data_IF_535547825117
#
_entry.id   IF_535547825117
#
_cell.length_a   1.000
_cell.length_b   1.000
_cell.length_c   1.000
_cell.angle_alpha   90.00
_cell.angle_beta   90.00
_cell.angle_gamma   90.00
#
_symmetry.space_group_name_H-M   'P 1'
#
loop_
_entity.id
_entity.type
_entity.pdbx_description
1 polymer ?
#
# COMPACT_ATOMS: atom_id res chain seq x y z
N UNK A 1 52.56 -72.92 41.76
CA UNK A 1 52.48 -71.48 40.68
C UNK A 1 52.11 -70.47 42.00
N UNK A 2 52.37 -69.57 41.37
CA UNK A 2 51.64 -68.51 42.15
C UNK A 2 50.23 -67.94 41.86
N UNK A 3 49.75 -67.72 42.90
CA UNK A 3 48.33 -67.10 42.58
C UNK A 3 48.55 -65.49 41.67
N UNK A 4 47.65 -64.81 40.89
CA UNK A 4 47.89 -63.87 39.91
C UNK A 4 46.15 -63.34 40.46
N UNK A 5 46.28 -61.78 40.94
CA UNK A 5 45.22 -61.10 40.90
C UNK A 5 44.97 -60.72 39.37
N UNK A 6 43.92 -61.31 38.42
CA UNK A 6 43.78 -60.66 37.25
C UNK A 6 43.46 -59.51 37.16
N UNK A 7 42.79 -58.27 38.34
CA UNK A 7 42.39 -57.18 38.34
C UNK A 7 43.26 -56.25 38.70
N UNK A 8 44.15 -56.65 39.02
CA UNK A 8 45.33 -55.81 39.72
C UNK A 8 47.06 -56.56 39.15
N UNK A 9 47.05 -57.26 38.61
CA UNK A 9 48.23 -58.23 38.30
C UNK A 9 49.40 -58.23 39.02
N UNK A 10 48.70 -58.54 40.71
CA UNK A 10 49.48 -58.50 41.76
C UNK A 10 49.87 -60.25 42.03
N UNK A 11 51.07 -60.95 42.34
CA UNK A 11 51.40 -62.37 42.25
C UNK A 11 51.28 -62.21 43.46
N UNK A 12 50.46 -63.62 44.60
CA UNK A 12 50.73 -63.59 45.80
C UNK A 12 51.34 -65.33 45.67
N UNK A 13 51.58 -65.73 47.36
CA UNK A 13 52.40 -66.65 47.17
C UNK A 13 51.75 -67.84 47.46
N UNK A 14 50.40 -67.63 48.16
CA UNK A 14 49.18 -68.45 48.51
C UNK A 14 47.97 -68.22 47.42
N UNK A 15 46.71 -68.99 47.42
CA UNK A 15 45.49 -68.63 47.13
C UNK A 15 44.97 -67.89 48.71
N UNK A 16 45.49 -68.49 49.70
CA UNK A 16 44.49 -67.85 51.11
C UNK A 16 44.74 -66.75 50.96
N UNK A 17 46.27 -66.19 50.44
CA UNK A 17 46.73 -64.66 50.40
C UNK A 17 45.83 -63.94 49.16
N UNK A 18 45.74 -64.43 48.48
CA UNK A 18 44.91 -64.04 46.82
C UNK A 18 44.03 -63.56 47.42
N UNK A 19 42.99 -64.18 48.40
CA UNK A 19 41.72 -64.27 49.06
C UNK A 19 41.62 -63.10 49.88
N UNK A 20 42.23 -63.20 50.62
CA UNK A 20 42.20 -62.05 51.64
C UNK A 20 42.74 -60.60 50.96
N UNK A 21 43.56 -60.52 50.08
CA UNK A 21 43.85 -59.50 49.32
C UNK A 21 42.49 -59.19 48.47
N UNK A 22 41.64 -60.23 48.11
CA UNK A 22 40.56 -59.62 47.63
C UNK A 22 39.23 -58.78 48.43
N UNK A 23 39.92 -59.55 49.46
CA UNK A 23 38.82 -59.15 50.83
C UNK A 23 39.19 -57.72 51.48
N UNK A 24 40.68 -57.15 51.03
CA UNK A 24 41.13 -56.23 51.91
C UNK A 24 41.62 -54.69 51.04
N UNK A 25 41.68 -55.31 49.72
CA UNK A 25 41.40 -53.93 49.12
C UNK A 25 40.68 -53.16 48.60
N UNK A 26 40.84 -51.81 48.57
CA UNK A 26 39.84 -50.97 48.12
C UNK A 26 39.56 -51.05 46.74
N UNK A 27 40.68 -51.78 46.01
CA UNK A 27 40.17 -51.36 44.63
C UNK A 27 39.61 -52.60 44.31
N UNK A 28 38.86 -53.59 45.14
CA UNK A 28 37.90 -54.44 45.12
C UNK A 28 37.15 -54.49 45.54
N UNK A 29 36.81 -53.55 46.57
CA UNK A 29 36.05 -53.09 47.37
C UNK A 29 34.20 -53.29 46.76
N UNK A 30 33.40 -54.35 47.55
CA UNK A 30 32.35 -54.78 46.83
C UNK A 30 31.05 -53.63 46.51
N UNK A 31 31.21 -53.06 47.73
CA UNK A 31 30.17 -51.79 48.06
C UNK A 31 30.93 -50.26 48.01
N UNK A 32 30.01 -49.50 47.42
CA UNK A 32 30.18 -48.05 46.94
C UNK A 32 28.79 -47.28 47.14
N UNK A 33 29.07 -46.19 47.06
CA UNK A 33 28.06 -45.08 47.22
C UNK A 33 28.02 -44.00 46.19
N UNK A 34 26.47 -44.78 45.31
CA UNK A 34 26.13 -43.62 44.29
C UNK A 34 26.28 -42.12 44.22
N UNK A 35 25.95 -41.54 45.70
CA UNK A 35 26.21 -40.11 45.22
C UNK A 35 27.67 -39.59 45.36
N UNK A 36 28.52 -40.48 46.02
CA UNK A 36 29.76 -39.69 45.97
C UNK A 36 31.01 -40.24 45.88
N UNK A 37 30.96 -41.52 45.22
CA UNK A 37 31.71 -42.60 44.66
C UNK A 37 33.05 -43.17 44.93
N UNK A 38 32.64 -42.71 46.59
CA UNK A 38 33.10 -43.66 47.93
C UNK A 38 33.00 -45.18 47.64
N UNK A 39 34.07 -46.14 48.05
CA UNK A 39 34.05 -47.66 47.78
C UNK A 39 34.51 -47.92 49.22
N UNK A 40 33.78 -49.02 49.65
CA UNK A 40 33.58 -49.58 50.71
C UNK A 40 33.95 -51.25 51.16
N UNK A 41 34.69 -51.73 51.94
CA UNK A 41 34.55 -52.94 51.78
C UNK A 41 33.87 -53.71 52.58
N UNK A 42 33.33 -52.72 53.92
CA UNK A 42 31.97 -54.26 54.10
C UNK A 42 30.90 -53.25 53.74
N UNK A 43 29.52 -53.58 54.10
CA UNK A 43 28.21 -53.34 54.31
C UNK A 43 28.09 -52.27 55.06
N UNK A 44 28.24 -52.29 56.37
CA UNK A 44 28.35 -51.54 57.79
C UNK A 44 28.64 -50.44 57.62
N UNK A 45 30.21 -50.41 56.53
CA UNK A 45 31.29 -49.37 56.79
C UNK A 45 30.16 -48.46 55.77
N UNK A 46 29.35 -48.42 55.05
CA UNK A 46 28.77 -47.79 53.72
C UNK A 46 27.77 -47.49 54.37
N UNK A 47 27.09 -47.95 55.34
CA UNK A 47 25.51 -47.64 56.00
C UNK A 47 26.10 -46.65 56.99
N UNK A 48 27.04 -46.88 57.68
CA UNK A 48 27.77 -45.44 58.63
C UNK A 48 27.89 -44.31 58.20
N UNK A 49 28.37 -44.26 56.39
CA UNK A 49 28.50 -43.39 55.56
C UNK A 49 27.61 -42.48 55.35
N UNK A 50 26.53 -43.32 54.78
CA UNK A 50 25.44 -42.94 54.21
C UNK A 50 24.36 -42.14 55.67
N UNK A 51 24.40 -42.32 56.81
CA UNK A 51 23.92 -42.07 58.01
C UNK A 51 24.87 -40.45 58.30
N UNK A 52 25.76 -40.43 58.34
CA UNK A 52 27.11 -39.42 59.25
C UNK A 52 27.58 -38.26 58.07
N UNK A 53 27.56 -39.00 56.60
CA UNK A 53 28.02 -38.02 55.57
C UNK A 53 27.60 -36.86 55.47
N UNK A 54 27.58 -35.48 55.28
CA UNK A 54 26.68 -34.14 55.14
C UNK A 54 26.41 -34.17 53.58
N UNK A 55 26.72 -35.31 52.21
CA UNK A 55 26.10 -35.32 51.41
C UNK A 55 24.55 -36.01 51.04
N UNK A 56 24.60 -36.61 52.21
CA UNK A 56 23.76 -37.28 52.16
C UNK A 56 22.40 -37.42 53.39
N UNK A 57 22.51 -35.96 54.24
CA UNK A 57 21.93 -34.92 55.36
C UNK A 57 20.93 -34.18 54.33
N UNK A 58 19.45 -34.41 54.77
CA UNK A 58 19.07 -32.98 53.95
C UNK A 58 18.95 -31.83 54.51
N UNK A 59 19.58 -30.93 53.48
CA UNK A 59 19.81 -29.54 53.73
C UNK A 59 18.35 -29.11 53.37
N UNK A 60 18.09 -27.75 53.90
CA UNK A 60 17.21 -26.80 53.45
C UNK A 60 17.61 -25.98 52.98
N UNK A 61 17.55 -25.00 51.84
CA UNK A 61 17.46 -23.96 51.09
C UNK A 61 16.94 -22.59 51.43
N UNK A 62 17.22 -21.91 51.51
CA UNK A 62 17.05 -20.24 51.16
C UNK A 62 16.47 -19.58 50.12
N UNK A 63 15.53 -20.15 49.39
CA UNK A 63 15.40 -19.50 48.65
C UNK A 63 15.60 -17.79 47.83
N UNK A 64 15.92 -17.12 48.79
CA UNK A 64 16.21 -15.88 48.34
C UNK A 64 17.55 -15.54 48.58
N UNK A 65 18.54 -16.34 48.85
CA UNK A 65 19.83 -16.67 48.62
C UNK A 65 20.62 -17.32 48.97
N UNK A 66 20.26 -18.41 48.30
CA UNK A 66 20.53 -19.67 47.52
C UNK A 66 21.55 -20.56 48.89
N UNK A 67 21.68 -19.86 50.02
CA UNK A 67 22.20 -20.39 51.15
C UNK A 67 21.41 -21.82 51.76
N UNK A 68 22.01 -22.93 51.94
CA UNK A 68 21.82 -24.34 52.44
C UNK A 68 22.30 -24.44 53.89
N UNK A 69 21.14 -24.62 54.79
CA UNK A 69 21.08 -24.90 56.18
C UNK A 69 20.83 -26.30 56.86
N UNK A 70 21.43 -26.77 57.48
CA UNK A 70 21.25 -28.09 58.24
C UNK A 70 19.90 -28.41 58.76
N UNK A 71 18.79 -27.09 59.32
CA UNK A 71 17.82 -27.53 59.55
C UNK A 71 17.03 -26.22 59.02
N UNK A 72 15.64 -26.63 59.35
CA UNK A 72 14.57 -25.73 59.35
C UNK A 72 14.56 -24.23 60.35
N UNK A 73 14.77 -24.93 61.29
CA UNK A 73 14.31 -23.36 62.59
C UNK A 73 15.90 -22.69 62.19
N UNK A 74 17.26 -23.20 61.70
CA UNK A 74 18.27 -22.28 61.25
C UNK A 74 18.14 -21.76 60.24
N UNK A 75 17.15 -22.10 59.17
CA UNK A 75 16.88 -21.34 58.08
C UNK A 75 15.51 -19.87 58.50
N UNK A 76 14.45 -20.41 59.46
CA UNK A 76 13.52 -19.58 60.17
C UNK A 76 14.86 -18.19 60.71
N UNK A 77 15.46 -18.71 61.86
CA UNK A 77 16.47 -17.82 62.00
C UNK A 77 17.33 -16.86 61.23
N UNK A 78 17.44 -16.94 59.96
CA UNK A 78 18.40 -16.46 59.19
C UNK A 78 17.49 -15.96 58.10
N UNK A 79 15.83 -15.97 58.38
CA UNK A 79 14.86 -15.17 57.29
C UNK A 79 14.51 -14.12 57.95
N UNK A 80 14.94 -13.99 59.31
CA UNK A 80 14.42 -12.42 60.31
C UNK A 80 15.30 -11.96 60.32
N UNK A 81 16.82 -12.10 59.87
CA UNK A 81 17.92 -11.06 59.29
C UNK A 81 17.56 -9.64 59.01
N UNK A 82 17.86 -8.58 58.89
CA UNK A 82 17.52 -7.53 58.19
C UNK A 82 17.78 -7.32 56.69
N UNK A 83 18.18 -8.60 56.27
CA UNK A 83 18.64 -8.78 54.98
C UNK A 83 17.90 -9.38 54.03
N UNK A 84 16.84 -9.77 54.93
CA UNK A 84 15.26 -10.62 54.61
C UNK A 84 14.04 -9.96 55.18
N UNK A 85 13.85 -8.90 55.56
CA UNK A 85 13.16 -7.51 56.23
C UNK A 85 12.56 -6.98 54.75
N UNK A 86 10.94 -7.66 54.41
CA UNK A 86 10.62 -6.46 53.52
C UNK A 86 10.28 -5.17 53.63
N UNK A 87 10.81 -4.83 52.19
CA UNK A 87 11.26 -2.96 52.32
C UNK A 87 9.86 -2.53 51.72
N UNK A 88 9.56 -1.31 52.25
CA UNK A 88 8.36 -0.21 51.64
C UNK A 88 9.36 0.34 50.31
N UNK A 89 8.87 0.02 49.10
CA UNK A 89 9.88 0.62 47.82
C UNK A 89 8.47 1.91 47.08
N UNK A 90 9.11 3.10 46.93
CA UNK A 90 8.64 4.20 45.78
C UNK A 90 8.87 3.98 45.14
N UNK A 91 8.09 3.35 44.17
CA UNK A 91 8.15 3.25 42.77
C UNK A 91 8.22 4.33 42.06
N UNK A 92 7.99 6.14 42.13
CA UNK A 92 8.53 6.69 40.92
C UNK A 92 10.12 7.07 41.25
N UNK A 93 10.25 6.80 43.19
CA UNK A 93 11.54 7.25 42.65
C UNK A 93 12.95 6.08 43.03
N UNK A 94 12.50 4.65 43.38
CA UNK A 94 13.01 3.72 44.17
C UNK A 94 14.00 3.42 45.41
N UNK A 95 12.73 4.32 45.95
CA UNK A 95 13.88 4.70 47.79
C UNK A 95 12.93 3.40 48.42
N UNK A 96 13.66 2.79 49.14
CA UNK A 96 12.99 1.94 50.00
C UNK A 96 13.10 2.59 51.65
N UNK A 97 12.01 2.13 52.24
CA UNK A 97 11.56 2.53 53.17
C UNK A 97 11.23 1.47 54.34
N UNK A 98 11.46 1.98 55.68
CA UNK A 98 11.61 0.78 56.68
C UNK A 98 10.56 -0.03 57.28
N UNK A 99 9.16 1.34 56.79
CA UNK A 99 7.83 0.47 56.97
C UNK A 99 6.99 1.68 56.18
N UNK A 100 5.83 1.05 55.83
CA UNK A 100 4.73 1.72 55.45
C UNK A 100 4.60 2.92 55.69
N UNK A 101 4.50 3.59 57.14
CA UNK A 101 4.17 5.04 57.70
C UNK A 101 5.04 5.66 56.91
N UNK A 102 6.55 5.30 56.76
CA UNK A 102 7.45 6.23 56.19
C UNK A 102 7.08 6.48 54.43
N UNK A 103 7.18 5.21 53.92
CA UNK A 103 6.66 5.64 52.73
C UNK A 103 5.02 6.56 52.27
N UNK A 104 4.59 6.32 52.86
CA UNK A 104 3.69 7.26 53.39
C UNK A 104 3.43 8.94 53.13
N UNK A 105 4.08 9.16 54.39
CA UNK A 105 4.75 10.30 54.31
C UNK A 105 5.48 11.10 53.42
N UNK A 106 6.49 9.92 52.92
CA UNK A 106 7.26 10.63 51.50
C UNK A 106 6.62 10.97 50.30
N UNK A 107 5.01 10.12 50.11
CA UNK A 107 4.52 10.13 48.79
C UNK A 107 3.80 11.69 49.09
N UNK A 108 3.81 12.42 50.34
CA UNK A 108 3.14 13.71 50.68
C UNK A 108 4.15 14.96 50.45
N UNK A 109 4.95 14.54 49.60
CA UNK A 109 5.78 15.47 49.01
C UNK A 109 5.93 16.28 48.02
N UNK A 110 5.95 17.47 47.96
CA UNK A 110 5.64 17.80 46.51
C UNK A 110 6.23 17.51 45.27
N UNK A 111 7.42 16.75 45.46
CA UNK A 111 7.67 15.81 44.18
C UNK A 111 6.82 14.43 43.78
N UNK A 112 6.02 14.17 44.90
CA UNK A 112 5.16 13.66 44.63
C UNK A 112 3.75 13.65 44.30
N UNK A 113 3.35 15.11 44.36
CA UNK A 113 1.54 15.53 44.25
C UNK A 113 1.21 15.26 43.03
N UNK A 114 -0.02 15.21 42.60
CA UNK A 114 -0.30 14.77 41.64
C UNK A 114 -0.65 16.02 41.10
N UNK A 115 -0.17 16.05 39.80
CA UNK A 115 -0.05 16.95 39.00
C UNK A 115 -0.87 16.79 37.36
N UNK A 116 -1.92 17.95 36.99
CA UNK A 116 -2.58 17.76 35.92
C UNK A 116 -1.82 17.71 35.00
N UNK A 117 -1.26 17.09 34.34
CA UNK A 117 -0.76 17.29 32.65
C UNK A 117 -1.36 17.79 31.87
N UNK A 118 -1.12 18.86 30.89
CA UNK A 118 -1.86 18.95 29.94
C UNK A 118 -1.04 18.14 28.87
N UNK A 119 -1.64 17.33 28.19
CA UNK A 119 -1.66 16.47 26.41
C UNK A 119 -1.03 17.38 25.67
N UNK A 120 -1.21 18.88 25.21
CA UNK A 120 -1.24 19.00 24.42
C UNK A 120 0.25 20.44 24.39
N UNK A 121 0.92 19.98 25.80
CA UNK A 121 2.10 21.01 25.67
C UNK A 121 2.86 20.12 27.17
N UNK A 122 3.89 20.26 27.20
CA UNK A 122 4.83 20.18 28.94
C UNK A 122 4.73 20.87 29.81
N UNK A 123 3.14 21.48 29.92
CA UNK A 123 2.74 21.77 31.34
C UNK A 123 2.18 21.22 32.31
N UNK A 124 2.38 21.07 33.83
CA UNK A 124 1.60 20.52 34.49
C UNK A 124 0.98 21.36 35.47
N UNK A 125 -0.14 21.40 35.98
CA UNK A 125 -1.10 22.09 36.76
C UNK A 125 -1.20 21.21 38.21
N UNK A 126 -1.53 22.03 39.30
CA UNK A 126 -2.13 21.87 40.90
C UNK A 126 -3.45 21.54 40.82
N UNK A 127 -3.93 21.90 40.11
CA UNK A 127 -5.79 21.18 39.60
C UNK A 127 -5.88 21.38 38.77
N UNK A 128 -7.50 20.28 38.75
CA UNK A 128 -7.91 19.95 37.18
C UNK A 128 -8.59 21.90 36.86
N UNK A 129 -9.10 22.50 37.32
CA UNK A 129 -9.55 23.74 36.83
C UNK A 129 -8.77 24.63 36.77
N UNK A 130 -7.35 24.72 36.83
CA UNK A 130 -6.27 25.67 36.35
C UNK A 130 -5.90 24.97 35.08
N UNK A 131 -6.27 23.63 35.48
CA UNK A 131 -5.93 22.66 33.70
C UNK A 131 -6.98 23.30 32.89
N UNK A 132 -7.99 23.19 33.09
CA UNK A 132 -9.42 22.99 32.11
C UNK A 132 -9.37 24.77 31.58
N UNK A 133 -9.02 25.95 32.41
CA UNK A 133 -8.47 27.24 32.50
C UNK A 133 -7.08 27.50 31.11
N UNK A 134 -6.40 26.63 31.48
CA UNK A 134 -5.08 26.74 30.45
C UNK A 134 -5.95 25.92 28.72
N UNK A 135 -6.74 25.12 29.09
CA UNK A 135 -6.95 24.59 27.57
C UNK A 135 -7.92 25.33 26.71
N UNK A 136 -8.06 26.92 27.88
CA UNK A 136 -9.52 27.60 27.11
C UNK A 136 -8.87 28.73 26.71
N UNK A 137 -7.34 28.64 26.49
CA UNK A 137 -6.50 29.85 26.10
C UNK A 137 -5.85 30.03 24.49
N UNK A 138 -5.94 31.03 24.23
CA UNK A 138 -5.85 30.69 22.56
C UNK A 138 -4.86 29.65 22.13
N UNK A 139 -3.50 29.51 22.84
CA UNK A 139 -2.87 28.38 22.09
C UNK A 139 -3.45 26.91 22.32
N UNK A 140 -4.66 26.53 22.85
CA UNK A 140 -5.39 25.07 22.95
C UNK A 140 -6.83 25.37 22.07
N UNK A 141 -7.07 27.03 21.43
CA UNK A 141 -8.14 26.92 20.55
C UNK A 141 -8.22 26.43 19.47
N UNK A 142 -9.48 25.33 19.30
CA UNK A 142 -9.47 24.66 18.03
C UNK A 142 -9.00 25.42 17.02
N UNK A 143 -8.43 25.00 16.36
CA UNK A 143 -8.25 25.19 14.62
C UNK A 143 -8.52 24.73 13.52
N UNK A 144 -9.28 25.55 12.46
CA UNK A 144 -9.99 24.88 11.50
C UNK A 144 -8.94 25.08 10.76
N UNK A 145 -9.03 23.49 10.30
CA UNK A 145 -7.63 23.01 9.27
C UNK A 145 -8.20 22.84 8.18
N UNK A 146 -7.48 23.50 7.05
CA UNK A 146 -8.04 23.17 5.89
C UNK A 146 -7.16 22.22 5.26
N UNK A 147 -8.25 20.79 4.31
CA UNK A 147 -7.47 19.28 4.26
C UNK A 147 -6.66 19.29 3.11
N UNK A 148 -6.93 20.74 1.99
CA UNK A 148 -6.14 20.66 1.30
C UNK A 148 -4.84 21.33 1.53
N UNK A 149 -4.46 22.14 2.12
CA UNK A 149 -3.28 23.05 2.07
C UNK A 149 -3.13 23.29 4.04
N UNK A 150 -1.60 23.31 4.48
CA UNK A 150 -1.71 23.04 5.77
C UNK A 150 -1.73 24.20 6.45
N UNK A 151 -2.60 25.06 6.27
CA UNK A 151 -3.16 26.46 6.79
C UNK A 151 -4.09 26.13 7.82
N UNK A 152 -4.48 26.97 9.00
CA UNK A 152 -5.14 26.80 9.78
C UNK A 152 -6.16 28.30 10.20
N UNK A 153 -7.31 27.71 10.45
CA UNK A 153 -7.42 29.12 10.81
C UNK A 153 -8.61 29.15 12.52
N UNK A 154 -8.58 30.52 12.85
CA UNK A 154 -9.63 30.59 13.96
C UNK A 154 -10.84 30.75 14.11
N UNK A 155 -11.49 30.28 12.60
CA UNK A 155 -13.45 30.38 12.52
C UNK A 155 -13.81 29.16 11.32
N UNK A 156 -14.40 28.60 11.64
CA UNK A 156 -14.84 28.00 10.67
C UNK A 156 -15.08 28.87 9.44
N UNK A 157 -16.38 30.11 10.25
CA UNK A 157 -16.31 31.12 8.31
C UNK A 157 -15.19 31.58 7.49
N UNK A 158 -14.00 31.60 8.18
CA UNK A 158 -12.29 31.66 7.97
C UNK A 158 -12.24 30.84 6.81
N UNK A 159 -12.13 29.61 7.60
CA UNK A 159 -12.03 28.35 6.89
C UNK A 159 -13.07 28.20 5.36
N UNK A 160 -14.39 28.35 5.69
CA UNK A 160 -14.87 28.60 4.44
C UNK A 160 -14.62 29.45 3.37
N UNK A 161 -14.23 30.52 3.89
CA UNK A 161 -13.73 31.73 3.20
C UNK A 161 -12.33 31.15 1.71
N UNK A 162 -11.93 30.89 3.46
CA UNK A 162 -10.01 30.03 2.36
C UNK A 162 -10.62 29.46 1.29
N UNK A 163 -11.49 28.38 1.71
CA UNK A 163 -12.26 27.05 0.85
C UNK A 163 -12.59 28.16 -0.55
N UNK A 164 -13.40 28.84 -0.81
CA UNK A 164 -13.75 29.94 -1.80
C UNK A 164 -12.35 30.90 -2.33
N UNK A 165 -11.02 30.60 -2.10
CA UNK A 165 -10.25 31.01 -2.48
C UNK A 165 -9.96 30.09 -4.10
N UNK A 166 -9.19 30.99 -4.74
CA UNK A 166 -9.00 30.29 -5.99
C UNK A 166 -8.04 29.23 -6.49
N UNK A 167 -7.55 28.90 -5.06
CA UNK A 167 -6.27 27.46 -4.53
C UNK A 167 -7.28 26.61 -4.21
N UNK A 168 -8.61 26.47 -3.99
CA UNK A 168 -9.50 25.35 -3.67
C UNK A 168 -11.02 25.58 -3.99
N UNK A 169 -11.39 26.02 -4.97
CA UNK A 169 -12.53 26.39 -5.80
C UNK A 169 -12.22 24.82 -6.33
N UNK A 170 -13.70 24.53 -6.49
CA UNK A 170 -14.12 23.38 -7.39
C UNK A 170 -13.73 23.55 -8.99
N UNK A 171 -12.44 23.30 -9.28
CA UNK A 171 -11.90 23.42 -10.41
C UNK A 171 -12.79 22.20 -11.07
N UNK A 172 -12.98 23.50 -12.32
CA UNK A 172 -14.23 22.94 -13.97
C UNK A 172 -12.99 22.47 -14.77
N UNK A 173 -12.85 21.17 -15.14
CA UNK A 173 -12.09 20.37 -15.59
C UNK A 173 -12.56 20.73 -16.94
N UNK A 174 -11.62 21.00 -18.35
CA UNK A 174 -11.88 20.81 -19.15
C UNK A 174 -11.50 19.52 -19.93
N UNK A 175 -12.62 18.97 -20.20
CA UNK A 175 -12.60 17.31 -20.80
C UNK A 175 -11.05 16.75 -21.98
N UNK A 176 -11.23 17.60 -22.59
CA UNK A 176 -10.34 17.66 -23.73
C UNK A 176 -8.92 18.33 -23.17
N UNK A 177 -8.33 18.51 -22.13
CA UNK A 177 -7.17 19.06 -22.56
C UNK A 177 -6.02 19.21 -20.33
N UNK A 178 -6.74 18.43 -20.05
CA UNK A 178 -6.79 18.47 -18.87
C UNK A 178 -6.60 20.07 -17.74
N UNK A 179 -6.73 21.15 -18.35
CA UNK A 179 -6.63 22.39 -17.52
C UNK A 179 -7.65 22.60 -16.62
N UNK A 180 -7.59 22.72 -15.70
CA UNK A 180 -8.56 23.17 -14.53
C UNK A 180 -8.78 24.63 -14.36
N UNK A 181 -9.72 25.08 -14.45
CA UNK A 181 -10.73 26.20 -14.72
C UNK A 181 -11.37 26.52 -13.33
N UNK A 182 -10.97 27.58 -12.86
CA UNK A 182 -11.71 28.59 -11.64
C UNK A 182 -13.06 29.09 -11.54
N UNK A 183 -13.65 29.07 -12.60
CA UNK A 183 -14.88 29.67 -12.96
C UNK A 183 -15.54 29.01 -14.56
N UNK A 184 -16.77 29.14 -14.29
CA UNK A 184 -17.17 28.13 -16.22
C UNK A 184 -17.25 29.45 -17.52
N UNK A 185 -16.97 30.73 -16.67
CA UNK A 185 -16.63 31.72 -17.88
C UNK A 185 -15.25 31.58 -18.54
N UNK A 186 -14.06 30.85 -17.26
CA UNK A 186 -13.04 31.06 -17.93
C UNK A 186 -12.68 29.94 -18.82
N UNK A 187 -13.36 28.45 -18.30
CA UNK A 187 -13.49 27.80 -19.39
C UNK A 187 -14.57 28.03 -20.29
N UNK A 188 -15.62 28.56 -20.58
CA UNK A 188 -15.83 28.65 -21.91
C UNK A 188 -14.84 29.84 -22.71
N UNK A 189 -14.49 30.66 -22.15
CA UNK A 189 -13.29 31.78 -22.56
C UNK A 189 -11.63 30.09 -23.17
N UNK A 190 -11.41 29.37 -22.11
CA UNK A 190 -10.70 28.81 -23.02
C UNK A 190 -10.87 27.81 -23.96
N UNK A 191 -12.24 27.11 -23.46
CA UNK A 191 -13.07 26.47 -25.13
C UNK A 191 -13.02 27.33 -26.31
N UNK A 192 -13.00 29.00 -26.23
CA UNK A 192 -13.16 29.82 -27.45
C UNK A 192 -11.76 29.91 -28.02
N UNK A 193 -10.75 29.97 -26.96
CA UNK A 193 -9.40 30.75 -27.32
C UNK A 193 -8.43 30.16 -27.56
N UNK A 194 -8.17 29.04 -27.07
CA UNK A 194 -7.32 27.90 -27.18
C UNK A 194 -7.31 27.26 -28.19
N UNK A 195 -5.80 27.39 -28.77
CA UNK A 195 -5.90 26.70 -30.00
C UNK A 195 -6.07 25.17 -30.05
N UNK A 196 -6.71 24.31 -28.86
CA UNK A 196 -7.07 22.95 -28.88
C UNK A 196 -8.44 23.12 -29.03
N UNK A 197 -9.22 24.38 -28.75
CA UNK A 197 -11.10 24.46 -29.01
C UNK A 197 -10.95 25.39 -29.69
N UNK A 198 -10.87 26.16 -29.48
CA UNK A 198 -10.17 27.32 -30.38
C UNK A 198 -10.10 27.64 -31.84
N UNK A 199 -10.45 26.07 -32.10
CA UNK A 199 -10.33 26.53 -34.09
C UNK A 199 -11.37 26.28 -34.20
N UNK A 200 -12.48 26.96 -34.82
CA UNK A 200 -13.08 27.06 -36.12
C UNK A 200 -12.03 27.16 -37.46
N UNK A 201 -10.93 26.56 -37.05
CA UNK A 201 -10.12 26.34 -38.46
C UNK A 201 -10.86 24.65 -39.54
N UNK A 202 -11.08 25.19 -40.75
CA UNK A 202 -12.05 24.10 -41.59
C UNK A 202 -11.12 23.15 -41.23
N UNK A 203 -11.73 22.59 -41.01
CA UNK A 203 -11.57 20.62 -40.40
C UNK A 203 -11.18 20.33 -42.00
N UNK A 204 -10.15 19.00 -41.97
CA UNK A 204 -10.30 18.52 -43.27
C UNK A 204 -11.56 17.94 -44.00
N UNK A 205 -12.10 17.65 -43.28
CA UNK A 205 -13.73 17.41 -43.78
C UNK A 205 -14.30 18.48 -44.04
N UNK A 206 -14.38 19.46 -43.52
CA UNK A 206 -14.69 20.93 -43.76
C UNK A 206 -14.40 21.24 -45.21
N UNK A 207 -13.14 21.07 -45.13
CA UNK A 207 -12.34 21.69 -46.19
C UNK A 207 -12.40 21.18 -47.60
N UNK A 208 -12.83 19.63 -47.68
CA UNK A 208 -13.10 18.88 -48.45
C UNK A 208 -14.65 18.84 -49.32
N UNK A 209 -15.34 18.71 -48.48
CA UNK A 209 -16.45 18.85 -48.67
C UNK A 209 -16.98 20.51 -48.97
N UNK A 210 -16.56 21.24 -48.65
CA UNK A 210 -16.45 22.65 -49.31
C UNK A 210 -15.77 22.95 -50.40
N UNK A 211 -14.73 21.94 -50.89
CA UNK A 211 -14.41 21.77 -52.40
C UNK A 211 -15.54 21.73 -53.39
N UNK A 212 -16.66 21.11 -52.59
CA UNK A 212 -17.69 21.45 -54.15
C UNK A 212 -18.45 22.17 -53.77
N UNK A 213 -18.89 23.09 -54.89
CA UNK A 213 -19.41 24.46 -55.03
C UNK A 213 -20.92 23.76 -54.59
N UNK A 214 -21.65 22.92 -55.39
CA UNK A 214 -22.70 22.51 -55.74
C UNK A 214 -23.48 21.66 -54.20
N UNK A 215 -22.49 21.69 -53.48
CA UNK A 215 -22.65 20.55 -52.27
C UNK A 215 -23.28 21.62 -51.18
N UNK A 216 -24.07 21.95 -50.53
CA UNK A 216 -24.48 21.99 -49.17
C UNK A 216 -24.14 21.20 -48.16
N UNK A 217 -23.14 21.42 -47.53
CA UNK A 217 -22.36 21.29 -46.41
C UNK A 217 -22.74 21.48 -45.18
N UNK A 218 -23.69 20.49 -44.23
CA UNK A 218 -23.68 20.95 -42.96
C UNK A 218 -23.08 20.11 -41.81
N UNK A 219 -21.96 20.60 -41.34
CA UNK A 219 -21.23 20.31 -40.17
C UNK A 219 -21.91 19.36 -38.95
N UNK A 220 -23.02 19.62 -38.99
CA UNK A 220 -23.69 18.81 -37.89
C UNK A 220 -23.99 17.44 -37.93
N UNK A 221 -23.85 17.13 -39.51
CA UNK A 221 -24.48 15.85 -39.56
C UNK A 221 -23.09 14.90 -39.82
N UNK A 222 -23.63 13.83 -39.16
CA UNK A 222 -22.59 12.46 -39.47
C UNK A 222 -21.68 12.77 -40.64
N UNK A 223 -20.48 12.28 -41.05
CA UNK A 223 -19.36 13.23 -41.81
C UNK A 223 -19.63 12.06 -43.26
N UNK A 224 -20.26 10.63 -42.74
CA UNK A 224 -20.73 9.78 -43.70
C UNK A 224 -22.02 10.07 -44.38
N UNK A 225 -22.48 10.77 -43.32
CA UNK A 225 -24.20 11.35 -44.40
C UNK A 225 -23.95 11.70 -45.24
N UNK A 226 -23.49 13.31 -45.07
CA UNK A 226 -22.59 14.39 -46.28
C UNK A 226 -22.01 13.61 -47.19
N UNK A 227 -21.12 12.48 -46.83
CA UNK A 227 -20.59 12.40 -48.26
C UNK A 227 -21.40 11.16 -48.92
N UNK A 228 -22.27 10.40 -48.30
CA UNK A 228 -23.86 10.19 -49.18
C UNK A 228 -24.79 10.49 -50.39
N UNK A 229 -24.22 11.78 -49.23
CA UNK A 229 -25.75 13.06 -50.11
C UNK A 229 -24.50 13.68 -51.78
N UNK A 230 -23.52 13.53 -51.15
CA UNK A 230 -22.02 14.16 -52.28
C UNK A 230 -22.24 13.06 -53.33
N UNK A 231 -21.89 11.91 -53.08
CA UNK A 231 -21.98 10.84 -54.23
C UNK A 231 -23.17 10.72 -54.56
N UNK A 232 -24.27 10.89 -54.57
CA UNK A 232 -25.93 10.89 -54.94
C UNK A 232 -25.88 12.21 -55.86
N UNK A 233 -25.75 13.34 -55.41
CA UNK A 233 -25.74 14.26 -56.53
C UNK A 233 -24.62 14.67 -57.56
N UNK A 234 -23.16 14.31 -57.04
CA UNK A 234 -22.48 14.35 -58.63
C UNK A 234 -23.01 13.12 -59.15
N UNK A 235 -23.50 12.09 -59.06
CA UNK A 235 -23.94 10.86 -59.85
C UNK A 235 -23.00 9.62 -59.87
N UNK A 236 -22.19 9.48 -58.70
CA UNK A 236 -21.08 8.97 -59.26
C UNK A 236 -21.35 6.96 -59.05
N UNK A 237 -20.86 6.30 -60.35
CA UNK A 237 -21.18 5.01 -59.96
C UNK A 237 -20.01 4.00 -59.31
N UNK A 238 -20.21 3.36 -59.33
CA UNK A 238 -19.41 1.86 -58.77
C UNK A 238 -18.04 1.77 -60.18
N UNK A 239 -17.34 2.47 -59.87
CA UNK A 239 -16.07 2.12 -60.32
C UNK A 239 -15.46 3.46 -61.51
N UNK A 240 -16.52 4.52 -61.02
CA UNK A 240 -16.56 6.24 -61.35
C UNK A 240 -15.07 6.61 -61.21
N UNK A 241 -13.77 6.73 -61.83
CA UNK A 241 -12.43 7.70 -61.71
C UNK A 241 -12.75 8.59 -60.56
N UNK A 242 -13.46 9.77 -60.59
CA UNK A 242 -13.74 10.68 -60.25
C UNK A 242 -14.48 10.29 -58.59
N UNK A 243 -15.12 9.50 -58.76
CA UNK A 243 -15.88 9.21 -57.73
C UNK A 243 -15.09 8.53 -57.07
N UNK A 244 -13.87 7.33 -57.58
CA UNK A 244 -12.64 6.95 -56.34
C UNK A 244 -11.82 7.91 -55.87
N UNK A 245 -11.68 9.37 -56.67
CA UNK A 245 -10.50 10.08 -56.33
C UNK A 245 -11.46 10.94 -55.08
N UNK A 246 -12.36 11.09 -55.18
CA UNK A 246 -13.38 11.73 -54.11
C UNK A 246 -13.58 11.10 -53.21
N UNK A 247 -13.58 9.94 -53.04
CA UNK A 247 -13.78 8.87 -52.00
C UNK A 247 -12.03 8.37 -51.17
N UNK A 248 -11.02 8.38 -52.01
CA UNK A 248 -9.59 8.05 -51.21
C UNK A 248 -9.64 10.02 -50.98
N UNK A 249 -9.92 10.90 -51.35
CA UNK A 249 -9.60 12.18 -50.81
C UNK A 249 -10.26 12.06 -49.13
N UNK A 250 -11.51 11.95 -49.20
CA UNK A 250 -12.57 11.74 -48.00
C UNK A 250 -11.80 11.10 -47.35
N UNK A 251 -11.28 9.30 -47.79
CA UNK A 251 -10.39 8.67 -46.46
C UNK A 251 -9.10 9.59 -45.74
N UNK A 252 -8.70 10.07 -46.68
CA UNK A 252 -7.61 10.94 -46.25
C UNK A 252 -7.63 12.22 -45.35
N UNK A 253 -8.92 12.59 -45.43
CA UNK A 253 -9.61 13.86 -44.53
C UNK A 253 -9.85 12.94 -43.17
N UNK A 254 -10.99 11.97 -43.04
CA UNK A 254 -10.57 11.37 -42.15
C UNK A 254 -9.64 11.12 -41.39
N UNK A 255 -8.63 10.37 -42.22
CA UNK A 255 -7.82 9.91 -41.11
C UNK A 255 -6.61 11.28 -40.36
N UNK A 256 -6.77 12.36 -41.11
CA UNK A 256 -6.58 13.62 -40.75
C UNK A 256 -6.50 14.29 -39.61
N UNK A 257 -8.33 13.85 -39.56
CA UNK A 257 -9.28 14.64 -38.59
C UNK A 257 -9.23 13.81 -37.05
N UNK A 258 -8.83 12.42 -37.44
CA UNK A 258 -8.68 10.80 -36.34
C UNK A 258 -7.36 11.67 -35.57
N UNK A 259 -5.88 12.06 -36.43
CA UNK A 259 -5.23 12.84 -35.82
C UNK A 259 -5.06 13.35 -35.25
N UNK A 260 -5.74 14.85 -35.48
CA UNK A 260 -5.96 16.58 -35.38
C UNK A 260 -6.72 16.48 -33.93
N UNK A 261 -7.89 15.29 -33.89
CA UNK A 261 -8.41 15.18 -32.42
C UNK A 261 -7.86 14.05 -31.33
N UNK A 262 -7.44 12.63 -31.52
CA UNK A 262 -6.54 12.18 -30.75
C UNK A 262 -5.06 11.87 -30.90
N UNK A 263 -4.33 12.79 -31.24
CA UNK A 263 -3.03 13.28 -31.33
C UNK A 263 -1.91 12.63 -31.42
N UNK A 264 -0.50 12.56 -30.73
CA UNK A 264 0.37 11.64 -31.16
C UNK A 264 0.38 10.74 -29.76
N UNK A 265 1.50 10.09 -30.15
CA UNK A 265 1.40 8.53 -28.67
C UNK A 265 1.98 8.44 -27.68
N UNK A 266 3.06 9.72 -27.58
CA UNK A 266 3.76 10.62 -26.57
C UNK A 266 2.75 11.51 -26.01
N UNK A 267 1.49 11.86 -26.63
CA UNK A 267 0.42 13.07 -25.67
C UNK A 267 -0.26 12.56 -25.22
N UNK A 268 -0.15 12.84 -23.62
CA UNK A 268 -1.53 12.05 -22.45
C UNK A 268 -3.01 12.67 -22.30
N UNK A 269 -2.52 13.64 -22.89
CA UNK A 269 -3.75 14.56 -23.16
C UNK A 269 -4.77 13.92 -24.07
N UNK A 270 -4.33 13.67 -25.03
CA UNK A 270 -4.39 13.09 -26.35
C UNK A 270 -5.62 11.63 -25.90
N UNK A 271 -4.34 11.08 -24.77
CA UNK A 271 -5.32 9.63 -24.70
C UNK A 271 -6.22 9.81 -24.16
N UNK A 272 -6.61 10.83 -22.81
CA UNK A 272 -7.35 10.50 -22.11
C UNK A 272 -8.69 11.08 -22.93
N UNK A 273 -8.47 11.97 -23.90
CA UNK A 273 -9.49 12.17 -24.59
C UNK A 273 -10.26 11.28 -25.76
N UNK A 274 -9.05 10.13 -26.20
CA UNK A 274 -9.79 9.18 -26.69
C UNK A 274 -10.27 8.40 -25.41
N UNK A 275 -9.65 8.05 -24.52
CA UNK A 275 -9.83 7.05 -23.32
C UNK A 275 -11.68 7.54 -22.78
N UNK A 276 -11.96 8.65 -22.83
CA UNK A 276 -13.27 9.63 -22.62
C UNK A 276 -13.88 8.91 -23.46
N UNK A 277 -13.94 9.46 -24.77
CA UNK A 277 -14.51 8.93 -25.91
C UNK A 277 -15.15 7.56 -25.63
N UNK A 278 -13.96 6.37 -25.45
CA UNK A 278 -14.32 4.89 -25.28
C UNK A 278 -14.98 4.61 -23.97
N UNK A 279 -15.72 5.32 -23.09
CA UNK A 279 -15.58 5.10 -21.55
C UNK A 279 -14.79 4.77 -20.43
N UNK A 280 -13.64 4.99 -20.78
CA UNK A 280 -12.25 4.39 -19.79
C UNK A 280 -12.33 5.47 -18.44
N UNK A 281 -13.01 5.33 -17.57
CA UNK A 281 -13.41 6.18 -16.15
C UNK A 281 -13.11 5.74 -15.30
N UNK A 282 -11.69 6.14 -14.23
CA UNK A 282 -11.04 7.20 -14.60
C UNK A 282 -9.88 7.38 -15.61
N UNK A 283 -9.41 7.90 -16.31
CA UNK A 283 -9.00 8.13 -17.24
C UNK A 283 -6.84 7.88 -16.63
N UNK A 284 -6.58 6.17 -17.56
CA UNK A 284 -5.10 6.08 -16.70
C UNK A 284 -4.05 7.25 -16.45
N UNK A 285 -3.29 6.97 -15.58
CA UNK A 285 -2.47 8.28 -15.54
C UNK A 285 -1.03 8.40 -16.35
N UNK A 286 -1.07 6.96 -17.35
CA UNK A 286 -0.01 7.22 -18.53
C UNK A 286 -0.21 6.53 -19.67
N UNK A 287 0.39 6.74 -20.84
CA UNK A 287 -0.01 6.80 -22.47
C UNK A 287 0.63 5.33 -22.29
N UNK A 288 1.24 4.52 -22.01
CA UNK A 288 1.50 3.18 -22.04
C UNK A 288 0.48 2.27 -21.28
N UNK A 289 -0.60 2.66 -19.91
CA UNK A 289 -1.72 2.60 -19.55
C UNK A 289 -2.89 2.67 -20.16
N UNK A 290 -2.81 3.84 -20.63
CA UNK A 290 -3.74 4.45 -21.48
C UNK A 290 -4.49 3.67 -22.88
N UNK A 291 -3.03 3.02 -23.57
CA UNK A 291 -3.16 2.03 -24.47
C UNK A 291 -3.24 0.73 -24.70
N UNK A 292 -2.93 0.07 -23.15
CA UNK A 292 -3.11 -1.01 -22.78
C UNK A 292 -4.98 -0.99 -22.62
N UNK A 293 -5.65 -0.27 -21.96
CA UNK A 293 -6.93 -0.08 -21.91
C UNK A 293 -7.67 -0.13 -22.96
N UNK A 294 -6.89 1.26 -23.84
CA UNK A 294 -8.08 1.24 -25.38
C UNK A 294 -7.84 -0.04 -26.38
N UNK A 295 -6.56 -0.83 -25.98
CA UNK A 295 -6.49 -2.02 -27.29
C UNK A 295 -7.31 -2.77 -27.62
N UNK A 296 -8.09 -3.05 -26.36
CA UNK A 296 -9.30 -4.50 -26.29
C UNK A 296 -10.68 -4.22 -26.80
N UNK A 297 -10.48 -2.24 -27.45
CA UNK A 297 -12.13 -2.03 -27.45
C UNK A 297 -12.21 -1.98 -28.92
N UNK A 298 -13.36 -2.01 -29.34
CA UNK A 298 -14.00 -2.43 -30.71
C UNK A 298 -15.00 -1.27 -30.75
N UNK A 299 -14.53 -0.32 -31.55
CA UNK A 299 -15.26 0.95 -31.87
C UNK A 299 -15.32 1.33 -33.55
N UNK A 300 -16.51 1.99 -34.24
CA UNK A 300 -16.24 2.39 -35.32
C UNK A 300 -15.67 3.97 -35.49
N UNK A 301 -15.07 3.89 -36.07
CA UNK A 301 -13.90 5.33 -36.32
C UNK A 301 -14.24 6.53 -36.99
N UNK A 302 -15.22 6.08 -37.88
CA UNK A 302 -16.33 7.63 -38.22
C UNK A 302 -17.23 8.11 -36.70
N UNK A 303 -17.88 6.95 -36.12
CA UNK A 303 -18.16 7.22 -34.82
C UNK A 303 -17.40 8.08 -34.05
N UNK A 304 -16.53 7.69 -34.08
CA UNK A 304 -15.15 8.40 -33.07
C UNK A 304 -14.81 10.03 -33.68
N UNK A 305 -14.74 10.13 -34.91
CA UNK A 305 -14.31 11.22 -35.53
C UNK A 305 -16.02 12.27 -35.16
N UNK A 306 -16.77 11.72 -35.65
CA UNK A 306 -18.20 12.37 -35.31
C UNK A 306 -18.48 12.90 -33.74
N UNK A 307 -17.70 11.99 -32.76
CA UNK A 307 -17.81 12.26 -31.09
C UNK A 307 -16.70 13.45 -30.85
N UNK A 308 -15.71 13.49 -31.87
CA UNK A 308 -14.66 14.30 -31.43
C UNK A 308 -15.43 15.60 -32.22
N UNK A 309 -15.92 15.77 -33.35
CA UNK A 309 -16.29 17.29 -33.86
C UNK A 309 -17.31 17.62 -32.88
N UNK A 310 -18.71 16.50 -32.31
CA UNK A 310 -19.19 17.33 -31.73
C UNK A 310 -19.66 17.48 -30.04
N UNK A 311 -18.17 17.11 -29.42
CA UNK A 311 -18.69 16.92 -27.98
C UNK A 311 -19.47 17.02 -27.64
N UNK A 312 -20.30 16.10 -27.94
CA UNK A 312 -21.76 15.45 -27.38
C UNK A 312 -21.46 14.75 -26.02
N UNK A 313 -21.98 14.63 -25.11
CA UNK A 313 -22.03 14.35 -23.80
C UNK A 313 -22.55 12.74 -23.57
N UNK A 314 -22.39 12.18 -25.23
CA UNK A 314 -23.38 11.08 -25.61
C UNK A 314 -21.79 10.41 -25.92
N UNK A 315 -21.50 8.90 -25.31
CA UNK A 315 -20.57 8.27 -25.31
C UNK A 315 -20.34 7.40 -26.69
N UNK A 316 -19.04 7.34 -27.46
CA UNK A 316 -19.09 6.43 -28.46
C UNK A 316 -19.49 4.70 -28.40
N UNK A 317 -20.47 4.54 -29.39
CA UNK A 317 -20.69 2.91 -29.23
C UNK A 317 -19.43 2.00 -29.48
N UNK A 318 -19.61 1.37 -28.14
CA UNK A 318 -18.72 -0.08 -28.09
C UNK A 318 -19.12 -1.12 -28.66
N UNK A 319 -18.87 -2.04 -29.43
CA UNK A 319 -18.81 -3.44 -29.47
C UNK A 319 -18.12 -4.41 -28.50
N UNK A 320 -18.95 -5.44 -28.40
CA UNK A 320 -18.31 -6.78 -27.96
C UNK A 320 -16.93 -7.57 -28.62
N UNK A 321 -17.23 -7.50 -29.67
CA UNK A 321 -15.80 -7.95 -30.58
C UNK A 321 -16.23 -7.52 -32.07
N UNK A 322 -14.95 -8.08 -32.88
CA UNK A 322 -15.01 -7.24 -34.40
C UNK A 322 -16.23 -8.03 -35.43
N UNK A 323 -17.28 -8.97 -34.84
CA UNK A 323 -18.54 -8.95 -36.07
C UNK A 323 -19.28 -8.07 -35.97
N UNK A 324 -19.13 -7.80 -34.39
CA UNK A 324 -20.69 -6.80 -34.45
C UNK A 324 -20.07 -5.50 -34.95
N UNK A 325 -18.80 -5.18 -34.25
CA UNK A 325 -18.41 -4.16 -35.59
C UNK A 325 -19.02 -3.76 -36.96
N UNK A 326 -18.14 -5.22 -37.68
CA UNK A 326 -18.31 -5.42 -39.05
C UNK A 326 -19.95 -5.21 -39.33
N UNK A 327 -21.01 -5.82 -38.75
CA UNK A 327 -21.74 -5.76 -39.01
C UNK A 327 -22.79 -4.66 -39.09
N UNK A 328 -22.32 -3.82 -38.00
CA UNK A 328 -22.90 -2.37 -38.14
C UNK A 328 -22.00 -1.21 -38.95
N UNK A 329 -20.84 -1.74 -39.19
CA UNK A 329 -20.29 -1.10 -40.24
C UNK A 329 -21.22 -1.09 -41.77
N UNK A 330 -21.23 -2.26 -42.11
CA UNK A 330 -21.92 -2.56 -43.25
C UNK A 330 -23.44 -2.53 -43.34
N UNK A 331 -23.76 -2.37 -41.98
CA UNK A 331 -25.30 -1.34 -41.94
C UNK A 331 -25.74 0.05 -42.24
N UNK A 332 -24.60 0.48 -41.93
CA UNK A 332 -24.94 2.16 -41.81
C UNK A 332 -23.65 2.53 -42.58
N UNK A 333 -23.06 1.66 -43.30
CA UNK A 333 -21.86 2.45 -44.22
C UNK A 333 -20.92 2.93 -43.86
N UNK A 334 -20.92 3.06 -42.96
CA UNK A 334 -19.91 4.19 -42.05
C UNK A 334 -18.03 3.34 -42.22
N UNK A 335 -17.97 3.48 -43.45
CA UNK A 335 -16.64 2.94 -43.70
C UNK A 335 -15.29 3.82 -44.00
N UNK A 336 -14.37 3.54 -42.98
CA UNK A 336 -13.05 3.79 -42.81
C UNK A 336 -11.67 2.83 -43.43
N UNK A 337 -11.10 3.38 -44.21
CA UNK A 337 -10.12 2.52 -45.26
C UNK A 337 -9.06 2.00 -44.20
N UNK A 338 -9.01 0.52 -43.78
CA UNK A 338 -7.80 0.18 -43.12
C UNK A 338 -6.62 -0.10 -44.54
N UNK A 339 -5.53 0.53 -44.53
CA UNK A 339 -4.34 0.59 -45.76
C UNK A 339 -3.23 -0.87 -45.18
N UNK A 340 -3.90 -1.66 -43.87
CA UNK A 340 -2.70 -2.17 -43.26
C UNK A 340 -3.58 -3.69 -43.25
N UNK A 341 -4.69 -3.77 -44.04
CA UNK A 341 -5.12 -5.34 -44.18
C UNK A 341 -5.36 -5.35 -45.14
N UNK A 342 -4.26 -6.23 -45.58
CA UNK A 342 -4.15 -7.09 -46.66
C UNK A 342 -4.96 -8.55 -47.15
N UNK A 343 -5.99 -8.76 -46.36
CA UNK A 343 -6.78 -9.93 -46.21
C UNK A 343 -8.26 -8.84 -46.82
N UNK A 344 -8.83 -10.31 -47.81
CA UNK A 344 -9.81 -9.92 -48.97
C UNK A 344 -11.57 -9.68 -47.88
N UNK A 345 -11.08 -8.89 -46.64
CA UNK A 345 -12.08 -8.46 -45.45
C UNK A 345 -12.98 -7.20 -45.18
N UNK A 346 -12.43 -6.55 -46.13
CA UNK A 346 -13.57 -5.47 -46.12
C UNK A 346 -13.00 -4.58 -44.60
N UNK A 347 -12.12 -3.80 -44.46
CA UNK A 347 -12.35 -2.63 -44.19
C UNK A 347 -12.38 -2.11 -42.60
N UNK A 348 -12.48 -3.52 -41.76
CA UNK A 348 -12.78 -3.59 -40.41
C UNK A 348 -11.53 -3.14 -39.34
N UNK A 349 -11.58 -2.09 -38.86
CA UNK A 349 -10.55 -1.98 -38.09
C UNK A 349 -10.85 -1.48 -36.51
N UNK A 350 -10.21 -2.66 -35.61
CA UNK A 350 -10.52 -2.68 -34.31
C UNK A 350 -9.32 -1.54 -33.70
N UNK A 351 -9.80 -0.79 -32.73
CA UNK A 351 -8.80 0.09 -32.18
C UNK A 351 -7.65 0.06 -31.92
N UNK A 352 -7.13 -1.36 -31.67
CA UNK A 352 -5.82 -2.00 -31.55
C UNK A 352 -4.91 -1.36 -33.05
N UNK A 353 -5.74 -1.28 -34.37
CA UNK A 353 -4.96 -1.21 -35.32
C UNK A 353 -4.87 0.51 -35.80
N UNK A 354 -6.09 1.29 -35.15
CA UNK A 354 -6.44 2.68 -35.27
C UNK A 354 -5.14 2.93 -34.55
N UNK A 355 -4.46 2.22 -33.41
CA UNK A 355 -3.17 2.58 -32.41
C UNK A 355 -1.99 2.27 -32.99
N UNK A 356 -1.78 1.52 -34.33
CA UNK A 356 -0.59 1.17 -34.74
C UNK A 356 -0.51 1.90 -36.14
N UNK A 357 -2.05 2.93 -36.31
CA UNK A 357 -1.90 4.23 -37.83
C UNK A 357 -1.31 5.58 -36.94
N UNK A 358 -2.01 5.82 -35.95
CA UNK A 358 -2.40 7.38 -35.15
C UNK A 358 -0.40 7.19 -34.39
N UNK A 359 -0.29 6.02 -33.52
CA UNK A 359 1.00 6.17 -32.86
C UNK A 359 1.92 5.14 -32.91
N UNK A 360 2.82 5.73 -34.33
CA UNK A 360 3.80 4.79 -35.17
C UNK A 360 4.79 5.53 -34.93
#
# INVERSE_FOLDING_TARGET
MPSLCAPCDRSFSSDEALRQHLQTSRAHAPFYCDTCDRKFVTKDALEQHLKTSPVHLPSVDCKTCGRSFKSEEALQQHLQSPAHAPTFDCISCNRSFKNDEALKQHLKSPAHDPTFPCKNCDRSFKSDEALQQHMQSPAHAPTFDCKICSRSFKSDEGLKQHMKSPAHDATLDCQTCDRKFHSKGALEAHLRDSPVHGQKSKTPLDTFFGSFRSFKYDPSLPSYTSFAKLRDLEGWERGDPEGKDAWDRYQDALATELEMWYGADDDLAAWHSLCRAVGIEPPPPTCALCKKAARNKHVNIVDLIDWGRNQSGKKVRIFRDVDQLRTYTRETGKIFRNPYDEGEDGGNMVLRHLLRRIFR
#
